data_IF_055425372915
#
_entry.id   IF_055425372915
#
_cell.length_a   1.000
_cell.length_b   1.000
_cell.length_c   1.000
_cell.angle_alpha   90.00
_cell.angle_beta   90.00
_cell.angle_gamma   90.00
#
_symmetry.space_group_name_H-M   'P 1'
#
loop_
_entity.id
_entity.type
_entity.pdbx_description
1 polymer ?
#
# COMPACT_ATOMS: atom_id res chain seq x y z
N UNK A 1 -68.88 41.32 57.41
CA UNK A 1 -68.29 41.93 56.85
C UNK A 1 -66.78 41.15 56.30
N UNK A 2 -66.69 40.52 55.26
CA UNK A 2 -66.37 39.51 54.88
C UNK A 2 -64.10 39.40 54.30
N UNK A 3 -63.98 38.94 55.16
CA UNK A 3 -62.87 38.42 55.17
C UNK A 3 -62.80 37.49 53.87
N UNK A 4 -61.97 37.80 52.81
CA UNK A 4 -61.02 36.67 51.92
C UNK A 4 -59.30 36.43 51.57
N UNK A 5 -59.54 35.46 52.66
CA UNK A 5 -57.64 34.82 52.07
C UNK A 5 -57.49 34.31 50.78
N UNK A 6 -56.41 34.90 50.51
CA UNK A 6 -55.40 34.38 48.74
C UNK A 6 -55.16 33.41 49.12
N UNK A 7 -55.19 32.17 48.71
CA UNK A 7 -54.03 31.45 48.80
C UNK A 7 -53.25 30.74 47.39
N UNK A 8 -52.05 31.33 48.09
CA UNK A 8 -50.54 31.40 46.94
C UNK A 8 -50.10 29.51 46.65
N UNK A 9 -50.67 29.44 45.65
CA UNK A 9 -49.81 27.96 45.45
C UNK A 9 -48.53 28.40 44.39
N UNK A 10 -47.59 27.77 45.43
CA UNK A 10 -46.15 27.86 44.71
C UNK A 10 -45.92 26.44 43.88
N UNK A 11 -45.86 26.37 42.56
CA UNK A 11 -45.21 25.39 41.58
C UNK A 11 -43.59 25.58 42.02
N UNK A 12 -43.56 24.06 42.30
CA UNK A 12 -42.01 23.46 42.67
C UNK A 12 -42.38 22.97 41.09
N UNK A 13 -40.99 23.48 40.27
CA UNK A 13 -40.81 22.79 38.56
C UNK A 13 -39.58 22.30 39.22
N UNK A 14 -39.61 21.19 39.40
CA UNK A 14 -38.22 20.14 39.24
C UNK A 14 -37.99 19.93 37.71
N UNK A 15 -36.53 20.43 37.39
CA UNK A 15 -35.97 20.35 36.26
C UNK A 15 -35.16 19.28 36.13
N UNK A 16 -35.86 18.09 35.89
CA UNK A 16 -34.97 16.75 35.06
C UNK A 16 -34.14 17.17 34.56
N UNK A 17 -32.42 17.41 34.70
CA UNK A 17 -31.10 17.14 33.69
C UNK A 17 -31.46 15.59 33.29
N UNK A 18 -31.56 15.31 32.07
CA UNK A 18 -30.92 13.96 31.49
C UNK A 18 -29.94 14.22 30.83
N UNK A 19 -28.87 13.82 31.66
CA UNK A 19 -27.50 13.62 31.58
C UNK A 19 -27.31 12.71 30.25
N UNK A 20 -27.38 12.76 29.43
CA UNK A 20 -26.94 11.72 28.17
C UNK A 20 -25.93 11.14 28.10
N UNK A 21 -25.72 10.12 28.97
CA UNK A 21 -24.75 8.89 28.95
C UNK A 21 -24.34 8.74 27.65
N UNK A 22 -23.14 9.21 27.08
CA UNK A 22 -22.31 8.90 25.90
C UNK A 22 -22.24 7.90 25.63
N UNK A 23 -22.68 7.25 24.71
CA UNK A 23 -22.40 5.38 24.49
C UNK A 23 -21.02 5.20 24.18
N UNK A 24 -20.28 4.02 25.13
CA UNK A 24 -18.64 4.26 24.98
C UNK A 24 -18.63 3.56 23.68
N UNK A 25 -17.86 4.53 22.65
CA UNK A 25 -17.13 4.21 21.05
C UNK A 25 -16.95 2.55 21.10
N UNK A 26 -17.38 1.80 20.66
CA UNK A 26 -16.66 0.56 20.28
C UNK A 26 -15.36 0.14 20.52
N UNK A 27 -14.89 -0.45 20.46
CA UNK A 27 -13.72 -1.10 20.77
C UNK A 27 -13.46 -1.22 19.48
N UNK A 28 -12.42 -0.42 18.44
CA UNK A 28 -11.78 -1.24 17.70
C UNK A 28 -11.57 -2.81 17.16
N UNK A 29 -11.99 -2.83 16.13
CA UNK A 29 -12.17 -4.71 16.36
C UNK A 29 -10.56 -4.93 15.41
N UNK A 30 -10.04 -5.52 16.09
CA UNK A 30 -8.64 -6.31 15.81
C UNK A 30 -8.67 -8.15 15.23
N UNK A 31 -8.12 -7.89 14.06
CA UNK A 31 -8.03 -9.23 13.20
C UNK A 31 -6.33 -9.78 13.43
N UNK A 32 -6.25 -10.74 13.86
CA UNK A 32 -4.88 -10.99 13.50
C UNK A 32 -4.80 -12.35 12.79
N UNK A 33 -3.69 -12.70 12.26
CA UNK A 33 -3.36 -13.71 11.21
C UNK A 33 -2.06 -13.72 10.86
N UNK A 34 -1.40 -14.70 11.02
CA UNK A 34 -0.12 -15.87 10.48
C UNK A 34 0.19 -16.05 9.43
N UNK A 35 0.91 -15.04 8.41
CA UNK A 35 0.79 -15.98 7.60
C UNK A 35 2.15 -16.81 7.26
N UNK A 36 2.22 -17.68 6.31
CA UNK A 36 3.03 -19.07 6.22
C UNK A 36 3.58 -19.30 4.81
N UNK A 37 4.31 -19.82 4.52
CA UNK A 37 4.51 -20.28 2.84
C UNK A 37 3.74 -21.23 2.40
N UNK A 38 2.60 -21.76 3.41
CA UNK A 38 1.50 -22.95 3.27
C UNK A 38 0.65 -22.14 2.80
N UNK A 39 0.33 -20.54 3.18
CA UNK A 39 -0.84 -20.44 3.54
C UNK A 39 -1.21 -19.00 2.61
N UNK A 40 0.15 -18.57 1.98
CA UNK A 40 0.13 -17.20 1.24
C UNK A 40 -1.00 -18.21 -0.70
N UNK A 41 -0.93 -16.62 -1.33
CA UNK A 41 -1.28 -16.76 -2.48
C UNK A 41 -0.17 -16.03 -3.24
N UNK A 42 -0.47 -16.66 -4.54
CA UNK A 42 0.97 -15.99 -5.74
C UNK A 42 -0.04 -14.82 -6.91
N UNK A 43 -1.13 -14.90 -6.51
CA UNK A 43 -2.65 -13.93 -7.16
C UNK A 43 -3.23 -13.11 -6.51
N UNK A 44 -3.49 -11.87 -7.25
CA UNK A 44 -4.56 -11.13 -6.62
C UNK A 44 -5.98 -11.67 -7.14
N UNK A 45 -6.98 -12.23 -6.70
CA UNK A 45 -8.15 -12.73 -6.91
C UNK A 45 -9.14 -12.10 -6.06
N UNK A 46 -10.79 -12.70 -6.94
CA UNK A 46 -11.49 -13.33 -6.08
C UNK A 46 -11.46 -15.12 -5.35
N UNK A 47 -11.33 -14.66 -3.72
CA UNK A 47 -10.95 -16.03 -4.12
C UNK A 47 -11.49 -16.72 -1.91
N UNK A 48 -11.59 -17.55 -0.98
CA UNK A 48 -12.50 -17.47 -0.06
C UNK A 48 -11.16 -16.59 0.80
N UNK A 49 -11.73 -15.69 1.67
CA UNK A 49 -11.19 -14.82 2.82
C UNK A 49 -10.39 -15.91 3.53
N UNK A 50 -8.90 -15.13 4.52
CA UNK A 50 -8.33 -15.62 4.89
C UNK A 50 -8.76 -15.14 6.64
N UNK A 51 -9.24 -14.14 6.58
CA UNK A 51 -10.28 -13.20 7.65
C UNK A 51 -11.36 -12.38 7.48
N UNK A 52 -12.18 -11.92 8.21
CA UNK A 52 -13.27 -11.11 8.00
C UNK A 52 -13.02 -9.89 8.69
N UNK A 53 -13.18 -8.65 7.86
CA UNK A 53 -12.38 -7.11 8.72
C UNK A 53 -13.38 -6.68 8.90
N UNK A 54 -14.11 -5.92 9.84
CA UNK A 54 -15.30 -4.41 9.75
C UNK A 54 -14.44 -3.29 9.43
N UNK A 55 -15.08 -2.82 8.30
CA UNK A 55 -14.66 -1.45 8.03
C UNK A 55 -14.85 -0.61 9.56
N UNK A 56 -13.18 0.06 9.63
CA UNK A 56 -12.44 0.76 10.86
C UNK A 56 -11.84 -0.63 11.85
N UNK A 57 -11.41 -1.47 11.32
CA UNK A 57 -11.17 -2.66 12.07
C UNK A 57 -10.02 -2.55 11.82
N UNK A 58 -8.85 -3.39 12.65
CA UNK A 58 -7.21 -3.35 12.40
C UNK A 58 -7.06 -4.72 12.31
N UNK A 59 -5.98 -4.65 11.70
CA UNK A 59 -5.34 -5.71 10.93
C UNK A 59 -3.91 -6.06 11.55
N UNK A 60 -3.36 -7.06 12.26
CA UNK A 60 -2.02 -7.76 12.20
C UNK A 60 -1.85 -8.79 11.63
N UNK A 61 -0.62 -8.87 11.22
CA UNK A 61 -0.44 -9.50 10.39
C UNK A 61 1.42 -9.73 9.96
N UNK A 62 2.00 -11.03 9.25
CA UNK A 62 3.01 -10.49 8.90
C UNK A 62 2.99 -10.77 7.17
N UNK A 63 3.85 -11.06 6.40
CA UNK A 63 4.39 -11.37 5.15
C UNK A 63 5.52 -11.60 5.31
N UNK A 64 5.93 -12.60 3.98
CA UNK A 64 7.18 -13.62 3.86
C UNK A 64 7.90 -12.17 2.81
N UNK A 65 9.23 -12.39 2.61
CA UNK A 65 9.89 -11.62 1.74
C UNK A 65 9.37 -12.43 -0.06
N UNK A 66 9.94 -11.33 -1.06
CA UNK A 66 9.73 -11.96 -2.37
C UNK A 66 10.09 -13.30 -2.80
N UNK A 67 11.25 -13.93 -2.13
CA UNK A 67 11.56 -15.39 -2.15
C UNK A 67 10.87 -16.10 -1.20
N UNK A 68 9.99 -15.78 -0.53
CA UNK A 68 9.05 -16.95 0.14
C UNK A 68 9.83 -17.04 1.70
N UNK A 69 10.87 -16.21 1.99
CA UNK A 69 11.96 -16.72 2.95
C UNK A 69 12.87 -17.97 2.60
N UNK A 70 13.22 -18.33 1.62
CA UNK A 70 13.89 -19.50 1.35
C UNK A 70 15.51 -18.81 1.15
N UNK A 71 15.66 -18.05 0.43
CA UNK A 71 17.22 -17.44 0.32
C UNK A 71 17.79 -16.42 1.82
N UNK A 72 18.67 -17.69 2.03
CA UNK A 72 18.95 -17.33 3.76
C UNK A 72 20.37 -17.57 3.88
N UNK A 73 21.63 -17.84 2.82
CA UNK A 73 22.67 -17.74 3.28
C UNK A 73 23.70 -17.99 1.93
N UNK A 74 24.77 -17.71 1.46
CA UNK A 74 25.67 -18.08 0.67
C UNK A 74 25.35 -19.19 0.08
N UNK A 75 25.87 -19.35 -1.59
CA UNK A 75 25.32 -20.77 -1.78
C UNK A 75 23.72 -21.18 -2.33
N UNK A 76 22.89 -20.17 -1.82
CA UNK A 76 21.41 -20.67 -2.21
C UNK A 76 21.27 -19.72 -3.34
N UNK A 77 19.89 -20.08 -4.47
CA UNK A 77 20.44 -19.47 -5.57
C UNK A 77 18.55 -19.78 -6.26
N UNK A 78 18.39 -18.65 -6.92
CA UNK A 78 16.80 -18.29 -7.51
C UNK A 78 15.77 -19.72 -7.22
N UNK A 79 16.83 -20.74 -8.66
CA UNK A 79 16.25 -21.95 -8.71
C UNK A 79 15.14 -22.66 -7.61
N UNK A 80 15.47 -22.29 -5.94
CA UNK A 80 14.91 -22.73 -4.65
C UNK A 80 13.17 -21.86 -4.30
N UNK A 81 13.37 -20.83 -5.02
CA UNK A 81 12.00 -20.21 -5.04
C UNK A 81 11.18 -20.77 -6.01
N UNK A 82 9.72 -20.97 -5.52
CA UNK A 82 8.33 -21.81 -5.88
C UNK A 82 7.23 -21.01 -6.37
N UNK A 83 7.64 -19.78 -6.52
CA UNK A 83 6.94 -18.55 -6.56
C UNK A 83 7.61 -17.10 -6.08
N UNK A 84 7.00 -16.14 -7.00
CA UNK A 84 7.53 -14.91 -6.63
C UNK A 84 6.06 -13.74 -5.88
N UNK A 85 6.38 -13.28 -5.13
CA UNK A 85 6.26 -11.92 -4.22
C UNK A 85 4.85 -12.86 -3.51
N UNK A 86 4.90 -13.48 -2.75
CA UNK A 86 3.33 -14.55 -1.75
C UNK A 86 3.19 -13.14 -0.97
N UNK A 87 1.48 -13.48 -1.20
CA UNK A 87 1.03 -12.48 -0.96
C UNK A 87 0.08 -13.07 0.50
N UNK A 88 -0.10 -12.73 1.63
CA UNK A 88 -1.12 -12.31 2.79
C UNK A 88 -2.24 -12.28 2.47
N UNK A 89 -3.38 -12.83 2.58
CA UNK A 89 -5.16 -12.36 2.23
C UNK A 89 -5.99 -13.55 1.45
N UNK A 90 -6.77 -13.04 0.78
CA UNK A 90 -7.21 -11.98 0.92
C UNK A 90 -8.04 -11.91 2.52
N UNK A 91 -8.01 -10.49 2.68
CA UNK A 91 -9.24 -10.33 4.05
C UNK A 91 -10.37 -9.54 3.39
N UNK A 92 -11.37 -9.91 3.99
CA UNK A 92 -12.60 -9.54 3.36
C UNK A 92 -13.40 -8.33 4.44
N UNK A 93 -12.89 -7.12 3.96
CA UNK A 93 -13.95 -5.84 4.32
C UNK A 93 -14.98 -5.61 4.40
N UNK A 94 -15.84 -6.04 5.76
CA UNK A 94 -17.35 -6.19 5.77
C UNK A 94 -17.92 -4.94 5.47
N UNK A 95 -19.06 -4.95 4.49
CA UNK A 95 -19.73 -3.91 3.69
C UNK A 95 -18.99 -3.35 2.79
N UNK A 96 -17.84 -3.44 2.11
CA UNK A 96 -17.01 -3.19 1.18
C UNK A 96 -18.11 -4.00 -0.18
N UNK A 97 -18.24 -2.57 -1.05
CA UNK A 97 -19.32 -2.96 -2.71
C UNK A 97 -18.55 -2.50 -3.26
N UNK A 98 -18.85 -3.27 -4.83
CA UNK A 98 -18.16 -3.06 -6.04
C UNK A 98 -18.52 -0.94 -6.41
N UNK A 99 -17.97 -0.85 -6.59
CA UNK A 99 -18.23 1.13 -6.41
C UNK A 99 -17.63 1.76 -5.67
N UNK A 100 -17.26 1.38 -4.57
CA UNK A 100 -16.22 2.04 -3.34
C UNK A 100 -14.74 2.21 -3.44
N UNK A 101 -14.60 2.53 -2.46
CA UNK A 101 -13.31 3.12 -1.96
C UNK A 101 -12.82 2.05 -0.64
N UNK A 102 -11.94 1.46 -0.49
CA UNK A 102 -10.99 0.54 0.08
C UNK A 102 -9.65 1.73 0.67
N UNK A 103 -9.91 2.46 1.72
CA UNK A 103 -8.70 2.93 2.40
C UNK A 103 -7.87 2.06 3.14
N UNK A 104 -6.95 1.86 3.45
CA UNK A 104 -5.87 1.04 4.24
C UNK A 104 -4.92 2.44 4.86
N UNK A 105 -5.08 1.95 5.79
CA UNK A 105 -3.82 3.04 6.94
C UNK A 105 -3.08 2.63 7.45
N UNK A 106 -2.11 2.66 7.07
CA UNK A 106 -0.30 2.02 7.52
C UNK A 106 0.02 2.68 8.67
N UNK A 107 -0.15 1.59 9.49
CA UNK A 107 -0.06 2.28 11.31
C UNK A 107 1.25 1.31 11.72
N UNK A 108 1.52 0.89 11.29
CA UNK A 108 3.04 0.16 11.46
C UNK A 108 3.71 -1.07 10.83
N UNK A 109 4.86 -0.85 10.54
CA UNK A 109 6.00 -1.70 9.53
C UNK A 109 6.89 -2.01 10.25
N UNK A 110 7.41 -2.90 10.48
CA UNK A 110 8.74 -3.62 11.11
C UNK A 110 9.15 -4.61 10.37
N UNK A 111 10.82 -4.67 10.12
CA UNK A 111 11.23 -5.55 9.49
C UNK A 111 11.72 -6.92 10.30
N UNK A 112 11.25 -7.71 10.11
CA UNK A 112 11.22 -9.35 10.80
C UNK A 112 12.18 -9.84 10.39
N UNK A 113 13.05 -10.38 11.52
CA UNK A 113 14.34 -10.47 11.27
C UNK A 113 16.05 -9.70 11.13
N UNK A 114 16.81 -10.45 11.19
CA UNK A 114 18.11 -9.66 11.22
C UNK A 114 18.78 -10.01 9.87
N UNK A 115 17.96 -9.97 8.50
CA UNK A 115 19.03 -10.00 7.34
C UNK A 115 17.94 -9.97 6.39
N UNK A 116 18.07 -8.89 5.06
CA UNK A 116 17.05 -8.52 4.16
C UNK A 116 18.01 -9.49 3.12
N UNK A 117 17.63 -9.67 1.83
CA UNK A 117 18.14 -10.56 0.44
C UNK A 117 17.79 -9.72 -0.47
N UNK A 118 18.79 -9.85 -1.46
CA UNK A 118 18.81 -8.69 -2.58
C UNK A 118 18.72 -9.84 -3.64
N UNK A 119 18.24 -10.36 -5.19
CA UNK A 119 18.77 -11.17 -5.98
C UNK A 119 18.52 -10.45 -7.28
N UNK A 120 19.27 -10.86 -8.29
CA UNK A 120 19.46 -10.64 -9.66
C UNK A 120 19.57 -11.63 -10.79
N UNK A 121 18.20 -11.98 -11.04
CA UNK A 121 18.27 -13.04 -11.98
C UNK A 121 18.45 -12.54 -13.72
N UNK A 122 19.12 -13.58 -14.53
CA UNK A 122 18.88 -13.62 -15.88
C UNK A 122 17.78 -13.12 -16.49
N UNK A 123 17.69 -12.40 -17.40
CA UNK A 123 16.13 -12.25 -18.00
C UNK A 123 15.15 -10.85 -16.98
N UNK A 124 15.64 -10.65 -15.87
CA UNK A 124 14.91 -9.87 -14.94
C UNK A 124 15.60 -8.30 -14.73
N UNK A 125 15.33 -7.45 -14.22
CA UNK A 125 15.63 -5.98 -14.07
C UNK A 125 16.09 -5.18 -15.43
N UNK A 126 15.93 -3.97 -15.08
CA UNK A 126 16.10 -2.77 -16.30
C UNK A 126 16.52 -3.01 -17.17
N UNK A 127 18.08 -3.53 -16.68
CA UNK A 127 19.27 -3.39 -17.72
C UNK A 127 19.63 -4.92 -18.27
N UNK A 128 18.44 -5.47 -18.51
CA UNK A 128 18.43 -6.52 -19.24
C UNK A 128 17.63 -6.76 -20.17
N UNK A 129 17.39 -7.88 -21.14
CA UNK A 129 16.71 -8.16 -22.53
C UNK A 129 15.38 -8.41 -21.94
N UNK A 130 14.17 -7.81 -21.93
CA UNK A 130 12.72 -8.33 -21.69
C UNK A 130 12.31 -9.11 -23.04
N UNK A 131 11.41 -10.15 -22.10
CA UNK A 131 11.05 -10.69 -23.57
C UNK A 131 9.88 -9.69 -24.56
N UNK A 132 10.35 -8.28 -24.67
CA UNK A 132 9.78 -7.01 -25.40
C UNK A 132 10.92 -6.70 -25.99
N UNK A 133 11.76 -6.55 -25.87
CA UNK A 133 13.24 -5.89 -26.03
C UNK A 133 14.34 -6.75 -25.87
N UNK A 134 14.95 -7.27 -27.03
CA UNK A 134 16.49 -7.71 -26.85
C UNK A 134 17.54 -6.99 -27.14
N UNK A 135 18.43 -7.23 -25.84
CA UNK A 135 19.59 -6.37 -25.98
C UNK A 135 21.01 -7.45 -26.77
N UNK A 136 21.52 -6.60 -27.06
CA UNK A 136 23.19 -7.03 -27.68
C UNK A 136 23.65 -7.47 -26.46
N UNK A 137 24.45 -8.67 -26.37
CA UNK A 137 25.09 -9.20 -25.71
C UNK A 137 24.82 -10.82 -24.41
N UNK A 138 26.07 -10.62 -23.43
CA UNK A 138 25.70 -12.26 -22.82
C UNK A 138 24.76 -11.42 -21.88
N UNK A 139 24.50 -12.75 -21.21
CA UNK A 139 23.31 -12.15 -20.23
C UNK A 139 24.19 -11.86 -18.59
N UNK A 140 23.81 -11.17 -18.30
CA UNK A 140 24.08 -11.02 -16.44
C UNK A 140 24.17 -12.23 -15.67
N UNK A 141 24.61 -12.72 -15.50
CA UNK A 141 24.81 -14.00 -14.20
C UNK A 141 23.77 -13.54 -12.93
N UNK A 142 23.28 -15.04 -12.81
CA UNK A 142 22.59 -14.19 -11.20
C UNK A 142 23.67 -14.22 -10.02
N UNK A 143 23.01 -13.30 -9.14
CA UNK A 143 24.08 -12.87 -8.27
C UNK A 143 23.07 -12.85 -6.86
N UNK A 144 22.97 -12.97 -5.55
CA UNK A 144 22.15 -13.11 -4.27
C UNK A 144 22.97 -12.00 -3.62
N UNK A 145 22.79 -11.06 -2.86
CA UNK A 145 23.41 -10.22 -2.01
C UNK A 145 22.18 -10.32 -0.26
N UNK A 146 23.18 -10.63 0.55
CA UNK A 146 22.73 -10.40 1.81
C UNK A 146 22.94 -9.42 2.70
N UNK A 147 22.07 -8.86 2.97
CA UNK A 147 21.88 -7.40 3.69
C UNK A 147 22.06 -7.95 5.39
N UNK A 148 22.96 -7.98 6.09
CA UNK A 148 22.42 -7.45 7.59
C UNK A 148 21.81 -7.12 7.76
N UNK A 149 20.77 -6.48 8.77
CA UNK A 149 19.88 -5.38 9.37
C UNK A 149 20.14 -5.45 10.92
N UNK A 150 20.43 -4.01 10.92
CA UNK A 150 20.71 -3.44 12.56
C UNK A 150 19.84 -3.02 12.78
N UNK A 151 19.24 -3.46 13.77
CA UNK A 151 17.58 -2.69 14.21
C UNK A 151 17.85 -1.46 14.82
N UNK A 152 19.20 -1.62 16.10
CA UNK A 152 19.94 -0.53 16.87
C UNK A 152 20.06 0.77 16.17
N UNK A 153 20.57 0.48 14.83
CA UNK A 153 20.55 2.25 13.92
C UNK A 153 19.74 2.03 12.70
N UNK A 154 18.73 0.95 12.63
CA UNK A 154 17.72 1.40 11.40
C UNK A 154 18.23 1.20 10.20
N UNK A 155 19.51 -0.07 9.99
CA UNK A 155 20.24 0.16 8.71
C UNK A 155 20.48 -0.93 8.26
N UNK A 156 20.77 -1.20 6.79
CA UNK A 156 20.83 -2.59 5.81
C UNK A 156 22.48 -2.29 5.99
N UNK A 157 23.26 -3.44 5.91
CA UNK A 157 24.55 -3.68 4.96
C UNK A 157 24.71 -4.37 3.81
N UNK A 158 24.85 -3.72 3.41
CA UNK A 158 25.47 -3.69 1.53
C UNK A 158 26.75 -4.52 1.89
N UNK A 159 27.08 -5.15 1.24
CA UNK A 159 28.42 -5.36 0.97
C UNK A 159 28.86 -6.23 -0.43
N UNK A 160 30.24 -5.38 -1.07
CA UNK A 160 30.26 -5.78 -2.46
C UNK A 160 30.56 -7.57 -2.72
N UNK A 161 30.53 -8.04 -3.54
CA UNK A 161 30.60 -9.37 -3.88
C UNK A 161 32.27 -9.38 -4.29
N UNK A 162 32.19 -8.80 -4.74
CA UNK A 162 33.73 -8.75 -5.95
C UNK A 162 34.93 -7.54 -5.64
N UNK A 163 34.76 -7.16 -3.92
CA UNK A 163 35.46 -5.82 -3.35
C UNK A 163 35.31 -6.27 -2.10
N UNK A 164 36.37 -5.32 -1.24
CA UNK A 164 35.78 -5.01 0.15
C UNK A 164 35.09 -4.10 0.46
N UNK A 165 34.23 -3.55 -0.70
CA UNK A 165 33.21 -2.05 -0.38
C UNK A 165 32.06 -2.61 0.35
N UNK A 166 31.70 -1.43 1.27
CA UNK A 166 30.55 -2.00 2.20
C UNK A 166 29.73 -0.50 2.62
N UNK A 167 28.83 -0.54 2.64
CA UNK A 167 27.69 0.73 3.12
C UNK A 167 26.49 0.31 3.91
N UNK A 168 26.43 1.31 4.85
CA UNK A 168 24.77 1.33 5.27
C UNK A 168 23.86 2.07 4.71
N UNK A 169 22.95 1.36 4.75
CA UNK A 169 21.75 1.98 3.78
C UNK A 169 20.77 2.09 4.81
N UNK A 170 20.19 3.52 4.96
CA UNK A 170 18.76 3.60 6.10
C UNK A 170 17.78 2.48 5.73
N UNK A 171 17.14 2.09 6.59
CA UNK A 171 15.82 1.34 6.57
C UNK A 171 14.51 2.64 6.53
N UNK A 172 13.52 2.26 5.34
CA UNK A 172 12.63 2.69 4.90
C UNK A 172 11.62 1.60 4.56
N UNK A 173 10.86 0.60 5.58
CA UNK A 173 9.96 -0.59 5.64
C UNK A 173 8.50 -0.10 4.35
N UNK A 174 8.52 -0.81 3.45
CA UNK A 174 7.44 -0.65 2.78
C UNK A 174 6.83 -1.59 2.25
N UNK A 175 5.43 -1.84 1.88
CA UNK A 175 5.16 -2.73 1.42
C UNK A 175 5.44 -3.02 -0.22
N UNK A 176 5.70 -3.28 -1.30
CA UNK A 176 5.78 -3.95 -2.21
C UNK A 176 5.20 -4.27 -3.07
N UNK A 177 4.07 -5.44 -2.47
CA UNK A 177 2.55 -5.87 -2.79
C UNK A 177 1.08 -5.55 -2.17
N UNK A 178 0.57 -4.40 -2.62
CA UNK A 178 -0.50 -4.37 -1.54
C UNK A 178 -1.88 -4.01 -2.70
N UNK A 179 -2.93 -4.57 -2.68
CA UNK A 179 -3.93 -4.40 -3.62
C UNK A 179 -4.82 -5.40 -3.37
N UNK A 180 -6.14 -5.34 -3.94
CA UNK A 180 -7.54 -5.91 -3.88
C UNK A 180 -7.55 -6.83 -5.15
N UNK A 181 -8.68 -7.40 -5.05
CA UNK A 181 -9.22 -8.33 -6.20
C UNK A 181 -9.29 -7.28 -7.32
N UNK A 182 -8.86 -7.88 -8.43
CA UNK A 182 -9.25 -7.03 -9.80
C UNK A 182 -10.72 -7.44 -9.74
N UNK A 183 -10.82 -6.31 -11.41
CA UNK A 183 -12.69 -6.40 -11.80
C UNK A 183 -12.74 -7.83 -12.53
N UNK A 184 -13.86 -7.96 -12.74
CA UNK A 184 -14.43 -9.04 -13.73
C UNK A 184 -14.27 -10.52 -13.41
N UNK A 185 -13.85 -10.60 -12.27
CA UNK A 185 -13.17 -11.83 -11.69
C UNK A 185 -11.88 -12.33 -12.13
N UNK A 186 -10.96 -11.62 -12.92
CA UNK A 186 -9.72 -12.01 -13.36
C UNK A 186 -8.42 -12.55 -12.23
N UNK A 187 -8.02 -13.01 -12.82
CA UNK A 187 -7.18 -13.57 -11.31
C UNK A 187 -5.99 -13.03 -12.14
N UNK A 188 -5.13 -11.85 -11.77
CA UNK A 188 -3.33 -11.53 -11.60
C UNK A 188 -2.31 -12.04 -10.54
N UNK A 189 -1.29 -12.56 -11.59
CA UNK A 189 0.10 -12.53 -10.93
C UNK A 189 0.00 -11.27 -9.84
N UNK A 190 0.66 -11.91 -8.68
CA UNK A 190 1.67 -11.39 -7.69
C UNK A 190 2.13 -9.88 -8.08
N UNK A 191 3.11 -10.75 -9.39
CA UNK A 191 4.31 -9.16 -9.76
C UNK A 191 3.70 -8.54 -10.35
N UNK A 192 2.39 -8.09 -10.56
CA UNK A 192 1.28 -7.54 -11.92
C UNK A 192 1.13 -6.36 -11.31
N UNK A 193 1.61 -5.32 -11.42
CA UNK A 193 0.72 -3.86 -10.75
C UNK A 193 0.24 -3.37 -11.67
N UNK A 194 -1.49 -3.15 -11.35
CA UNK A 194 -2.64 -2.56 -11.98
C UNK A 194 -3.33 -1.48 -11.29
N UNK A 195 -4.94 -1.51 -12.00
CA UNK A 195 -5.45 -0.50 -11.43
C UNK A 195 -6.22 -1.18 -9.78
N UNK A 196 -6.00 -2.22 -9.96
CA UNK A 196 -6.32 -2.76 -8.34
C UNK A 196 -5.22 -2.60 -7.58
N UNK A 197 -3.97 -2.05 -7.57
CA UNK A 197 -2.75 -2.34 -6.72
C UNK A 197 -1.83 -3.25 -7.19
N UNK A 198 -1.63 -4.26 -6.45
CA UNK A 198 -0.51 -5.50 -6.82
C UNK A 198 0.94 -5.06 -6.55
N UNK A 199 1.70 -5.34 -7.26
CA UNK A 199 2.94 -5.20 -6.77
C UNK A 199 3.71 -3.80 -7.54
N UNK A 200 3.51 -2.58 -6.30
CA UNK A 200 3.44 -1.13 -6.83
C UNK A 200 4.58 -0.46 -6.70
N UNK A 201 5.34 -1.42 -5.79
CA UNK A 201 6.87 -1.25 -5.25
C UNK A 201 7.15 0.25 -4.87
N UNK A 202 6.02 1.04 -4.28
CA UNK A 202 6.09 2.23 -4.26
C UNK A 202 6.16 2.73 -2.91
N UNK A 203 7.41 3.33 -2.48
CA UNK A 203 7.86 3.33 -1.14
C UNK A 203 6.46 4.50 -0.08
N UNK A 204 5.37 4.66 -0.88
CA UNK A 204 4.80 5.44 -0.42
C UNK A 204 3.55 4.49 0.57
N UNK A 205 4.07 3.24 0.25
CA UNK A 205 3.19 2.58 0.81
C UNK A 205 3.55 1.76 2.47
N UNK A 206 3.98 2.92 3.30
CA UNK A 206 4.77 2.69 4.36
C UNK A 206 4.23 3.73 5.34
N UNK A 207 4.58 3.43 6.53
CA UNK A 207 3.83 3.84 7.92
C UNK A 207 3.56 5.73 7.71
N UNK A 208 2.26 6.29 8.30
CA UNK A 208 1.60 7.46 8.10
C UNK A 208 0.80 7.58 6.97
N UNK A 209 1.38 6.34 5.87
CA UNK A 209 0.13 6.88 4.71
C UNK A 209 -1.05 5.86 4.59
N UNK A 210 -2.03 6.57 4.44
CA UNK A 210 -3.20 5.83 3.61
C UNK A 210 -3.48 6.02 2.27
N UNK A 211 -3.69 4.10 1.80
CA UNK A 211 -3.39 3.81 0.82
C UNK A 211 -5.52 3.54 0.20
N UNK A 212 -5.44 4.21 -1.13
CA UNK A 212 -6.78 3.89 -1.05
C UNK A 212 -7.11 2.76 -2.82
N UNK A 213 -7.82 2.06 -2.92
CA UNK A 213 -7.93 0.58 -3.83
C UNK A 213 -9.52 1.09 -4.33
N UNK A 214 -9.68 0.93 -5.38
CA UNK A 214 -10.98 0.64 -6.05
C UNK A 214 -11.86 -0.71 -5.64
N UNK A 215 -12.72 -0.60 -5.26
CA UNK A 215 -13.56 -2.16 -4.87
C UNK A 215 -14.00 -2.54 -6.05
N UNK A 216 -13.93 -3.45 -6.43
CA UNK A 216 -14.22 -4.10 -7.61
C UNK A 216 -14.72 -5.33 -7.35
N UNK A 217 -14.85 -6.10 -6.08
CA UNK A 217 -15.18 -7.53 -5.74
C UNK A 217 -15.78 -7.18 -4.18
N UNK A 218 -17.31 -7.92 -3.73
CA UNK A 218 -17.79 -8.18 -2.27
C UNK A 218 -16.79 -8.25 -1.22
N UNK A 219 -16.44 -7.51 -0.28
CA UNK A 219 -15.10 -7.59 0.80
C UNK A 219 -14.12 -7.14 -0.03
N UNK A 220 -13.70 -6.36 -1.47
CA UNK A 220 -12.81 -5.37 -1.37
C UNK A 220 -11.34 -6.82 -1.93
N UNK A 221 -11.26 -7.88 -1.23
CA UNK A 221 -10.17 -8.88 -0.45
C UNK A 221 -8.91 -7.79 -0.76
N UNK A 222 -8.42 -7.36 0.24
CA UNK A 222 -7.40 -7.01 0.29
C UNK A 222 -6.30 -7.78 0.34
N UNK A 223 -4.91 -8.21 -0.21
CA UNK A 223 -3.73 -8.93 -0.06
C UNK A 223 -2.73 -7.73 0.25
N UNK A 224 -1.54 -8.28 0.93
CA UNK A 224 0.00 -7.85 1.22
C UNK A 224 0.64 -8.56 1.01
N UNK A 225 1.72 -8.41 0.74
CA UNK A 225 3.06 -8.80 0.25
C UNK A 225 4.45 -8.27 -0.10
N UNK A 226 5.25 -9.33 -0.18
CA UNK A 226 6.68 -8.41 -0.80
C UNK A 226 7.27 -7.30 0.40
N UNK A 227 8.08 -7.81 1.33
CA UNK A 227 8.26 -6.70 1.88
C UNK A 227 9.67 -5.88 2.00
N UNK A 228 9.94 -4.73 1.40
CA UNK A 228 10.76 -3.94 1.64
C UNK A 228 11.65 -3.11 2.77
N UNK A 229 12.62 -3.41 2.99
CA UNK A 229 13.30 -2.81 4.07
C UNK A 229 14.05 -1.35 3.84
N UNK A 230 14.50 -1.37 1.84
CA UNK A 230 15.30 -0.26 2.02
C UNK A 230 15.26 -0.26 -0.18
N UNK A 231 14.74 0.38 -1.23
CA UNK A 231 14.77 0.23 -2.27
C UNK A 231 15.34 1.90 -3.00
N UNK A 232 15.75 1.88 -4.01
CA UNK A 232 16.20 3.08 -5.38
C UNK A 232 14.74 3.05 -5.47
N UNK A 233 14.48 4.37 -6.66
CA UNK A 233 13.95 4.15 -7.76
C UNK A 233 13.75 3.30 -8.75
N UNK A 234 12.66 2.99 -9.07
CA UNK A 234 12.31 2.34 -10.07
C UNK A 234 13.09 0.87 -10.39
N UNK A 235 13.42 0.40 -8.95
CA UNK A 235 13.87 -0.96 -8.61
C UNK A 235 15.10 -1.93 -9.39
N UNK A 236 15.48 -1.18 -10.16
CA UNK A 236 16.38 -1.23 -11.31
C UNK A 236 17.49 -2.54 -11.67
N UNK A 237 17.34 -3.32 -10.93
CA UNK A 237 17.94 -4.89 -10.36
C UNK A 237 16.92 -5.92 -10.54
N UNK A 238 15.75 -5.60 -9.93
CA UNK A 238 14.84 -6.29 -10.06
C UNK A 238 14.09 -6.75 -8.50
N UNK A 239 14.88 -6.34 -7.73
CA UNK A 239 14.37 -6.32 -6.27
C UNK A 239 15.03 -4.93 -5.17
N UNK A 240 14.14 -5.10 -4.24
CA UNK A 240 14.49 -4.18 -3.03
C UNK A 240 15.79 -5.05 -2.24
N UNK A 241 15.43 -4.11 -0.61
CA UNK A 241 16.06 -5.32 0.16
C UNK A 241 15.11 -6.11 0.41
N UNK A 242 14.93 -7.16 -0.41
CA UNK A 242 13.55 -8.27 0.52
C UNK A 242 13.60 -8.52 2.06
N UNK A 243 12.70 -8.39 2.43
CA UNK A 243 12.31 -8.85 3.87
C UNK A 243 10.89 -9.33 4.11
N UNK A 244 10.46 -10.20 5.16
CA UNK A 244 9.70 -10.21 5.62
C UNK A 244 9.39 -9.13 6.36
N UNK A 245 7.68 -8.78 6.72
CA UNK A 245 7.56 -7.91 7.83
C UNK A 245 6.79 -8.25 9.02
N UNK A 246 6.56 -7.67 9.74
CA UNK A 246 5.16 -7.10 10.70
C UNK A 246 4.55 -5.87 10.33
N UNK A 247 3.27 -6.36 10.34
CA UNK A 247 2.48 -5.16 9.88
C UNK A 247 1.36 -5.13 10.37
N UNK A 248 0.91 -3.62 11.17
CA UNK A 248 -0.30 -3.35 11.40
C UNK A 248 -1.01 -1.58 10.59
N UNK A 249 -2.39 -2.46 10.36
CA UNK A 249 -2.79 -1.32 9.30
C UNK A 249 -4.29 -1.26 9.55
N UNK A 250 -4.94 -0.36 9.35
CA UNK A 250 -6.47 -0.24 9.86
C UNK A 250 -7.00 -0.19 8.04
N UNK A 251 -8.28 -0.54 8.44
CA UNK A 251 -9.10 -0.90 7.05
C UNK A 251 -10.06 0.12 7.35
N UNK A 252 -10.63 0.98 6.23
CA UNK A 252 -11.93 1.41 6.32
C UNK A 252 -12.68 1.61 4.68
N UNK A 253 -13.89 1.77 4.56
CA UNK A 253 -14.51 1.50 3.18
C UNK A 253 -15.75 3.41 3.20
N UNK A 254 -15.05 4.17 2.29
CA UNK A 254 -15.69 4.65 1.64
C UNK A 254 -17.07 4.69 0.93
N UNK A 255 -17.84 4.88 1.04
CA UNK A 255 -19.29 4.13 0.71
C UNK A 255 -19.70 5.49 -0.72
N UNK A 256 -19.85 5.13 -1.69
CA UNK A 256 -19.98 5.45 -2.93
C UNK A 256 -19.22 6.51 -3.69
N UNK A 257 -18.03 6.32 -3.35
CA UNK A 257 -17.08 7.05 -3.72
C UNK A 257 -16.21 6.02 -4.81
N UNK A 258 -16.17 6.20 -5.90
CA UNK A 258 -15.54 5.45 -7.26
C UNK A 258 -14.32 6.28 -7.32
N UNK A 259 -13.07 5.32 -7.05
CA UNK A 259 -11.66 5.75 -8.08
C UNK A 259 -11.37 4.86 -8.78
N UNK A 260 -10.62 5.15 -9.71
CA UNK A 260 -9.97 4.09 -10.69
C UNK A 260 -8.59 3.62 -10.88
N UNK A 261 -7.70 4.34 -10.22
CA UNK A 261 -6.30 3.94 -9.63
C UNK A 261 -6.45 4.22 -8.25
N UNK A 262 -5.25 3.23 -7.56
CA UNK A 262 -4.54 3.65 -6.52
C UNK A 262 -4.14 5.26 -6.38
N UNK A 263 -4.17 5.15 -4.88
CA UNK A 263 -3.85 6.72 -4.54
C UNK A 263 -3.13 6.33 -3.10
N UNK A 264 -2.43 7.16 -2.68
CA UNK A 264 -1.97 7.57 -1.81
C UNK A 264 -1.75 8.91 -0.66
N UNK A 265 -2.17 9.05 0.34
CA UNK A 265 -2.43 10.57 1.14
C UNK A 265 -1.53 9.90 2.49
N UNK A 266 -1.26 11.75 2.55
CA UNK A 266 -0.43 11.93 4.01
C UNK A 266 -0.87 12.99 4.50
N UNK A 267 -0.38 13.34 6.05
CA UNK A 267 -0.72 14.56 6.15
C UNK A 267 -0.04 15.48 4.95
N UNK A 268 1.15 15.70 4.35
CA UNK A 268 1.37 16.69 3.34
C UNK A 268 1.36 16.05 2.05
N UNK A 269 1.02 15.77 1.30
CA UNK A 269 0.52 15.30 -0.01
C UNK A 269 -0.55 14.38 -0.25
N UNK A 270 -1.12 14.85 -1.76
CA UNK A 270 -1.87 13.33 -2.19
C UNK A 270 -1.45 12.75 -3.06
N UNK A 271 -1.51 11.91 -3.44
CA UNK A 271 -0.59 10.64 -4.56
C UNK A 271 -1.81 10.39 -5.44
N UNK A 272 -1.43 9.88 -6.43
CA UNK A 272 -1.90 8.77 -7.62
C UNK A 272 -1.12 7.74 -8.53
N UNK A 273 -1.45 6.73 -8.32
CA UNK A 273 -0.73 5.64 -9.30
C UNK A 273 -1.19 5.77 -10.59
N UNK A 274 -0.28 4.90 -11.43
CA UNK A 274 -0.50 4.35 -13.05
C UNK A 274 0.43 3.67 -13.23
N UNK A 275 0.20 2.74 -13.85
CA UNK A 275 1.10 1.32 -14.15
C UNK A 275 0.56 0.50 -14.87
N UNK A 276 1.69 0.82 -15.97
CA UNK A 276 1.12 0.43 -17.22
C UNK A 276 2.26 0.39 -18.86
N UNK A 277 2.21 -0.03 -19.70
CA UNK A 277 3.63 -0.33 -20.43
C UNK A 277 2.66 0.83 -21.70
N UNK A 278 3.60 1.77 -22.35
CA UNK A 278 4.81 1.99 -22.00
C UNK A 278 4.60 2.77 -20.68
N UNK A 279 5.68 3.59 -20.28
CA UNK A 279 5.98 4.26 -19.01
C UNK A 279 5.09 5.61 -19.12
N UNK A 280 5.08 6.47 -20.58
CA UNK A 280 4.34 7.47 -21.18
C UNK A 280 3.01 7.45 -20.84
N UNK A 281 2.43 6.26 -20.70
CA UNK A 281 0.80 6.57 -20.25
C UNK A 281 0.56 5.80 -19.13
N UNK A 282 1.55 5.02 -17.99
CA UNK A 282 1.50 5.24 -16.37
C UNK A 282 1.72 6.83 -16.11
N UNK A 283 2.28 8.18 -16.46
CA UNK A 283 2.37 8.71 -16.25
C UNK A 283 0.87 9.57 -16.42
N UNK A 284 0.64 9.82 -17.82
CA UNK A 284 -0.75 10.08 -18.45
C UNK A 284 -1.92 9.56 -17.01
N UNK A 285 -1.75 8.02 -16.44
CA UNK A 285 -3.01 7.42 -15.83
C UNK A 285 -2.48 8.19 -14.60
N UNK A 286 -1.53 8.34 -13.84
CA UNK A 286 -0.94 8.98 -12.61
C UNK A 286 -1.85 10.42 -12.55
N UNK A 287 -1.36 11.01 -13.34
CA UNK A 287 -1.46 12.82 -13.66
C UNK A 287 -3.23 12.79 -13.90
N UNK A 288 -3.62 12.06 -14.54
CA UNK A 288 -5.34 12.22 -14.77
C UNK A 288 -6.51 12.29 -13.87
N UNK A 289 -5.73 10.66 -12.80
CA UNK A 289 -6.44 10.25 -11.95
C UNK A 289 -5.86 11.49 -10.68
N UNK A 290 -5.26 12.06 -10.92
CA UNK A 290 -4.57 13.64 -9.75
C UNK A 290 -5.49 14.60 -9.85
N UNK A 291 -5.26 15.32 -11.18
CA UNK A 291 -6.33 16.19 -12.06
C UNK A 291 -8.15 15.91 -11.32
N UNK A 292 -8.34 14.97 -11.43
CA UNK A 292 -9.51 13.95 -11.05
C UNK A 292 -10.00 14.13 -9.57
N UNK A 293 -8.71 13.95 -8.57
CA UNK A 293 -9.19 13.69 -7.42
C UNK A 293 -8.92 15.39 -6.85
N UNK A 294 -7.74 16.17 -7.48
CA UNK A 294 -8.13 17.75 -7.45
C UNK A 294 -9.58 18.19 -7.26
N UNK A 295 -9.91 18.17 -8.98
CA UNK A 295 -11.31 18.48 -9.13
C UNK A 295 -12.52 18.29 -7.99
N UNK A 296 -12.43 17.00 -8.09
CA UNK A 296 -13.52 16.46 -7.08
C UNK A 296 -13.50 17.12 -5.42
N UNK A 297 -12.53 16.86 -4.90
CA UNK A 297 -12.36 17.00 -3.38
C UNK A 297 -11.15 18.30 -2.62
N UNK A 298 -11.21 19.38 -3.98
CA UNK A 298 -10.43 20.75 -3.69
C UNK A 298 -11.05 21.78 -4.29
N UNK A 299 -12.13 21.29 -5.43
CA UNK A 299 -13.01 22.07 -6.24
C UNK A 299 -12.03 23.06 -7.32
N UNK A 300 -10.85 22.66 -7.75
CA UNK A 300 -10.03 22.86 -8.64
C UNK A 300 -11.45 23.28 -10.32
N UNK A 301 -11.06 23.52 -10.92
CA UNK A 301 -11.51 23.19 -12.44
C UNK A 301 -10.20 21.79 -12.80
N UNK A 302 -10.54 21.14 -13.75
CA UNK A 302 -9.77 20.12 -14.50
C UNK A 302 -8.41 21.14 -14.96
N UNK A 303 -8.72 22.17 -15.38
CA UNK A 303 -7.76 22.89 -16.75
C UNK A 303 -6.58 23.57 -15.52
N UNK A 304 -7.13 23.96 -14.53
CA UNK A 304 -6.28 24.69 -13.08
C UNK A 304 -5.84 23.75 -12.64
N UNK A 305 -6.93 22.37 -12.38
CA UNK A 305 -5.38 20.97 -11.70
C UNK A 305 -4.65 21.13 -12.43
N UNK A 306 -4.62 20.73 -13.87
CA UNK A 306 -3.60 20.35 -14.78
C UNK A 306 -2.30 20.85 -14.58
N UNK A 307 -2.87 22.42 -14.93
CA UNK A 307 -2.36 23.91 -14.84
C UNK A 307 -0.95 24.36 -13.47
N UNK A 308 -1.62 24.32 -12.04
CA UNK A 308 -1.28 23.58 -11.25
C UNK A 308 0.32 22.87 -11.33
N UNK A 309 -0.23 21.20 -11.40
CA UNK A 309 0.14 20.37 -11.37
C UNK A 309 1.51 20.73 -12.40
N UNK A 310 1.38 20.71 -13.73
CA UNK A 310 2.54 21.48 -14.28
C UNK A 310 3.42 22.35 -13.85
N UNK A 311 3.05 23.16 -13.04
CA UNK A 311 4.04 23.47 -12.37
C UNK A 311 4.94 23.35 -10.85
N UNK A 312 3.97 22.27 -10.09
CA UNK A 312 4.49 22.28 -8.50
C UNK A 312 4.13 20.58 -8.32
N UNK A 313 3.81 19.81 -9.62
CA UNK A 313 3.78 18.05 -9.38
C UNK A 313 4.90 17.93 -9.58
N UNK A 314 4.92 16.55 -9.23
CA UNK A 314 6.27 15.65 -8.75
C UNK A 314 5.74 14.40 -9.81
N UNK A 315 6.74 13.85 -10.00
CA UNK A 315 6.82 12.15 -10.11
C UNK A 315 7.96 11.66 -10.24
N UNK A 316 7.36 10.06 -9.97
CA UNK A 316 8.57 9.39 -8.55
C UNK A 316 7.85 7.55 -9.12
N UNK A 317 8.84 7.50 -10.15
CA UNK A 317 9.08 6.36 -10.78
C UNK A 317 9.66 5.25 -9.71
N UNK A 318 8.42 4.19 -9.39
CA UNK A 318 9.26 3.61 -8.24
C UNK A 318 9.21 2.00 -8.95
N UNK A 319 8.52 1.75 -10.27
CA UNK A 319 8.92 0.63 -10.63
C UNK A 319 9.08 0.21 -11.90
N UNK A 320 10.00 -0.20 -12.80
CA UNK A 320 10.30 -0.39 -14.55
C UNK A 320 10.83 -1.88 -14.33
N UNK A 321 10.76 -2.58 -13.58
CA UNK A 321 10.99 -3.88 -14.35
C UNK A 321 10.12 -5.09 -14.36
N UNK A 322 9.22 -4.86 -13.55
CA UNK A 322 7.64 -5.74 -13.53
C UNK A 322 6.93 -5.44 -14.91
N UNK A 323 6.23 -6.25 -14.99
CA UNK A 323 5.07 -6.55 -16.24
C UNK A 323 4.65 -5.05 -16.86
N UNK A 324 3.92 -4.13 -16.03
CA UNK A 324 3.74 -2.93 -15.80
C UNK A 324 5.03 -2.14 -15.00
N UNK A 325 5.02 -0.72 -15.66
CA UNK A 325 5.79 0.47 -15.24
C UNK A 325 5.14 1.12 -14.20
N UNK A 326 5.45 1.83 -13.13
CA UNK A 326 5.09 2.07 -11.76
C UNK A 326 5.40 4.03 -11.85
N UNK A 327 4.69 4.60 -11.91
CA UNK A 327 4.71 6.08 -11.83
C UNK A 327 3.55 6.62 -10.67
N UNK A 328 4.09 7.60 -9.29
CA UNK A 328 3.27 7.98 -8.81
C UNK A 328 3.69 9.44 -8.42
N UNK A 329 2.44 9.98 -9.50
CA UNK A 329 2.32 11.83 -9.29
C UNK A 329 2.14 12.33 -7.73
N UNK A 330 2.15 13.17 -7.64
CA UNK A 330 2.10 13.50 -6.40
C UNK A 330 2.09 15.30 -6.12
N UNK A 331 1.28 15.74 -5.24
CA UNK A 331 1.41 17.31 -5.32
C UNK A 331 1.12 17.51 -3.75
N UNK A 332 2.07 18.36 -3.35
CA UNK A 332 1.83 18.99 -1.63
C UNK A 332 0.12 19.84 -1.27
N UNK A 333 -0.28 18.99 -0.09
CA UNK A 333 -1.54 19.62 0.34
C UNK A 333 -1.31 21.24 0.28
N UNK A 334 -0.30 22.18 0.77
CA UNK A 334 0.15 23.15 0.69
C UNK A 334 -0.39 24.20 -0.30
N UNK A 335 0.13 23.71 -1.62
CA UNK A 335 -0.44 23.96 -2.75
C UNK A 335 -2.08 24.05 -3.47
N UNK A 336 -3.13 23.34 -2.47
CA UNK A 336 -4.58 23.25 -2.85
C UNK A 336 -5.09 24.07 -1.72
N UNK A 337 -6.33 24.34 -2.18
CA UNK A 337 -7.16 25.31 -1.06
C UNK A 337 -7.48 24.08 -0.55
N UNK A 338 -8.61 24.80 0.81
CA UNK A 338 -9.29 23.59 1.89
C UNK A 338 -9.67 22.42 0.98
N UNK A 339 -9.85 21.51 1.65
CA UNK A 339 -11.21 20.87 0.77
C UNK A 339 -12.17 20.67 1.36
N UNK A 340 -13.06 20.18 -0.23
CA UNK A 340 -14.29 20.62 0.23
C UNK A 340 -15.50 19.52 1.26
#
# INVERSE_FOLDING_TARGET
MKNRLQNLLVACSTLLTLAAQSSPKPATALVQYHATIRNVKYVYATAEPIAHVPSGGIVETNTLDAFGNVLRKPGDTLSMVKGDNPLTGPFFVDGADPGDTLAVKILDLQVDGDQGVGAFGPGFGALNSTNYTAMLGPALPEKIWFYPIDHATNTATFKALDSNFSVKIPLHPFFGCIGVAPAGGEARSSIVPAEFGGNMDAPEASVGNTVYFPVNAPGALLYVGDGHAAMGDGEVDGTAIEVPLRARFQVSVIKGQKINWPRFENDHAIMAVGAYRPLDDSLRIAFTELVGWIHRDYGLSEMDAYELLSKVGRIDLTEMVDPNYVVVASIDKKYLPARK
#
